data_IF_797185234535
#
_entry.id   IF_797185234535
#
_cell.length_a   1.000
_cell.length_b   1.000
_cell.length_c   1.000
_cell.angle_alpha   90.00
_cell.angle_beta   90.00
_cell.angle_gamma   90.00
#
_symmetry.space_group_name_H-M   'P 1'
#
loop_
_entity.id
_entity.type
_entity.pdbx_description
1 polymer ?
#
# COMPACT_ATOMS: atom_id res chain seq x y z
N UNK A 1 -0.36 26.97 1.85
CA UNK A 1 -0.37 25.74 2.20
C UNK A 1 0.74 25.04 1.96
N UNK A 2 1.03 24.55 2.97
CA UNK A 2 1.58 22.70 3.04
C UNK A 2 1.53 21.35 2.38
N UNK A 3 1.88 21.33 0.99
CA UNK A 3 1.82 20.23 0.38
C UNK A 3 2.05 18.81 1.39
N UNK A 4 0.87 18.18 1.74
CA UNK A 4 1.35 16.83 3.03
C UNK A 4 1.92 16.07 1.99
N UNK A 5 2.73 15.50 2.16
CA UNK A 5 3.19 14.24 1.35
C UNK A 5 2.43 12.53 1.35
N UNK A 6 2.76 12.54 0.49
CA UNK A 6 1.29 11.12 0.05
C UNK A 6 1.36 10.25 1.61
N UNK A 7 2.82 9.84 2.20
CA UNK A 7 3.19 8.81 3.46
C UNK A 7 2.81 9.46 4.42
N UNK A 8 2.45 10.55 4.69
CA UNK A 8 2.36 11.76 5.92
C UNK A 8 1.07 11.74 5.90
N UNK A 9 -0.06 11.40 4.51
CA UNK A 9 -1.51 11.57 4.31
C UNK A 9 -1.72 9.99 4.63
N UNK A 10 -1.04 8.67 4.20
CA UNK A 10 -1.02 7.67 4.46
C UNK A 10 -0.78 7.29 5.88
N UNK A 11 0.08 7.58 6.57
CA UNK A 11 0.39 7.67 8.14
C UNK A 11 -0.63 8.20 9.15
N UNK A 12 -1.39 9.32 8.44
CA UNK A 12 -2.57 9.32 9.46
C UNK A 12 -3.76 8.77 9.34
N UNK A 13 -4.21 8.66 8.28
CA UNK A 13 -5.41 7.11 7.92
C UNK A 13 -5.66 6.07 8.35
N UNK A 14 -4.05 5.38 8.42
CA UNK A 14 -3.99 4.08 8.77
C UNK A 14 -3.33 4.13 10.31
N UNK A 15 -3.11 5.20 11.06
CA UNK A 15 -2.28 5.42 12.14
C UNK A 15 -1.68 5.07 12.34
N UNK A 16 -0.56 5.40 11.52
CA UNK A 16 1.00 4.07 11.92
C UNK A 16 1.90 5.25 11.88
N UNK A 17 3.12 4.82 12.07
CA UNK A 17 4.38 5.60 11.39
C UNK A 17 4.66 6.25 10.25
N UNK A 18 5.40 7.30 10.01
CA UNK A 18 5.65 7.74 8.72
C UNK A 18 6.47 6.42 7.85
N UNK A 19 7.37 6.39 8.48
CA UNK A 19 8.51 4.84 8.30
C UNK A 19 7.43 3.82 7.71
N UNK A 20 6.08 3.42 8.17
CA UNK A 20 5.30 2.21 8.01
C UNK A 20 4.81 2.49 6.47
N UNK A 21 4.72 3.79 6.64
CA UNK A 21 3.65 4.44 5.72
C UNK A 21 4.56 4.30 3.76
N UNK A 22 5.88 5.35 4.50
CA UNK A 22 6.32 5.07 3.29
C UNK A 22 6.30 3.36 2.69
N UNK A 23 7.06 2.31 3.82
CA UNK A 23 7.07 1.17 3.32
C UNK A 23 6.04 0.78 2.60
N UNK A 24 4.94 0.75 3.24
CA UNK A 24 3.23 0.64 2.47
C UNK A 24 3.11 1.03 0.97
N UNK A 25 3.40 2.45 1.00
CA UNK A 25 3.42 2.82 -0.29
C UNK A 25 4.50 2.26 -1.62
N UNK A 26 5.52 2.13 -0.83
CA UNK A 26 6.59 1.55 -1.52
C UNK A 26 6.55 0.11 -2.08
N UNK A 27 5.72 -0.80 -1.56
CA UNK A 27 5.39 -2.15 -1.68
C UNK A 27 4.24 -1.86 -2.36
N UNK A 28 3.46 -1.26 -2.15
CA UNK A 28 2.62 -1.06 -3.51
C UNK A 28 2.67 -0.93 -4.86
N UNK A 29 3.81 -0.23 -4.72
CA UNK A 29 4.52 0.18 -6.09
C UNK A 29 5.06 -1.61 -6.65
N UNK A 30 5.94 -2.16 -5.69
CA UNK A 30 6.71 -3.03 -6.14
C UNK A 30 5.78 -4.27 -6.51
N UNK A 31 4.30 -3.95 -5.56
CA UNK A 31 3.46 -5.23 -6.21
C UNK A 31 3.35 -5.38 -7.73
N UNK A 32 3.24 -4.49 -8.67
CA UNK A 32 3.55 -4.28 -10.03
C UNK A 32 4.23 -4.64 -10.78
N UNK A 33 4.39 -5.45 -11.86
CA UNK A 33 5.58 -6.15 -12.90
C UNK A 33 6.17 -4.97 -13.35
N UNK A 34 5.01 -4.65 -14.48
CA UNK A 34 5.82 -3.44 -15.25
C UNK A 34 5.83 -2.23 -15.16
N UNK A 35 4.76 -1.80 -15.19
CA UNK A 35 4.75 -0.65 -14.87
C UNK A 35 3.72 0.04 -13.07
N UNK A 36 4.79 1.28 -12.59
CA UNK A 36 4.52 1.28 -11.24
C UNK A 36 3.24 2.57 -10.99
N UNK A 37 2.21 2.75 -10.13
CA UNK A 37 1.75 4.22 -9.61
C UNK A 37 2.70 4.53 -8.93
N UNK A 38 2.82 5.93 -9.29
CA UNK A 38 2.99 7.04 -8.54
C UNK A 38 2.08 7.02 -7.20
N UNK A 39 3.07 7.49 -5.71
CA UNK A 39 2.56 7.66 -4.75
C UNK A 39 1.58 8.39 -4.33
N UNK A 40 1.06 9.44 -5.15
CA UNK A 40 0.18 10.56 -5.10
C UNK A 40 -1.11 9.61 -5.66
N UNK A 41 -1.29 8.90 -6.48
CA UNK A 41 -2.08 8.14 -7.02
C UNK A 41 -2.56 7.22 -6.18
N UNK A 42 -1.38 6.00 -5.29
CA UNK A 42 -1.77 5.32 -4.35
C UNK A 42 -2.70 5.61 -3.09
N UNK A 43 -2.36 7.10 -2.93
CA UNK A 43 -2.88 7.75 -1.56
C UNK A 43 -4.21 8.51 -2.48
N UNK A 44 -4.83 9.12 -3.48
CA UNK A 44 -5.90 9.13 -3.88
C UNK A 44 -6.75 7.99 -3.83
N UNK A 45 -6.13 6.82 -3.98
CA UNK A 45 -7.26 5.32 -4.21
C UNK A 45 -7.64 5.22 -2.75
N UNK A 46 -6.50 4.93 -1.88
CA UNK A 46 -7.13 4.41 -0.20
C UNK A 46 -8.00 5.91 -0.21
N UNK A 47 -7.50 6.93 0.28
CA UNK A 47 -8.29 8.26 0.28
C UNK A 47 -10.05 7.64 0.06
N UNK A 48 -10.71 6.76 -1.35
CA UNK A 48 -11.66 6.66 -1.68
C UNK A 48 -12.23 5.56 -1.41
N UNK A 49 -10.85 4.66 -0.37
CA UNK A 49 -11.86 3.45 -0.03
C UNK A 49 -11.79 3.42 1.42
N UNK A 50 -12.53 2.66 1.77
CA UNK A 50 -13.16 2.34 3.12
C UNK A 50 -12.63 1.27 3.69
N UNK A 51 -11.42 1.30 4.97
CA UNK A 51 -10.59 -0.04 5.23
C UNK A 51 -11.15 -0.56 7.06
N UNK A 52 -11.64 -1.28 7.36
CA UNK A 52 -11.74 -1.44 8.41
C UNK A 52 -9.94 -1.42 8.98
N UNK A 53 -9.37 -2.08 8.36
CA UNK A 53 -7.93 -2.55 9.12
C UNK A 53 -6.82 -2.31 8.15
N UNK A 54 -5.80 -1.74 8.54
CA UNK A 54 -4.33 -1.50 7.35
C UNK A 54 -4.68 -2.61 6.24
N UNK A 55 -4.56 -2.45 5.35
CA UNK A 55 -4.85 -3.57 4.48
C UNK A 55 -3.12 -3.85 3.82
N UNK A 56 -2.75 -5.24 3.45
CA UNK A 56 -1.62 -5.45 2.84
C UNK A 56 -0.92 -4.65 1.59
N UNK A 57 0.21 -4.63 0.95
CA UNK A 57 0.39 -4.04 -0.17
C UNK A 57 0.21 -4.71 -1.15
N UNK A 58 -0.01 -5.76 -1.43
CA UNK A 58 -0.53 -6.24 -2.12
C UNK A 58 -2.11 -6.34 -2.38
N UNK A 59 -2.88 -6.45 -1.22
CA UNK A 59 -3.81 -5.92 -0.99
C UNK A 59 -4.79 -4.68 -1.93
N UNK A 60 -3.87 -3.62 -1.40
CA UNK A 60 -4.37 -2.29 -1.88
C UNK A 60 -3.92 -2.52 -3.72
N UNK A 61 -2.76 -3.11 -3.90
CA UNK A 61 -2.74 -3.35 -5.71
C UNK A 61 -3.37 -4.23 -6.27
N UNK A 62 -4.42 -4.83 -4.91
CA UNK A 62 -4.84 -5.97 -5.88
C UNK A 62 -6.01 -5.25 -6.29
N UNK A 63 -6.86 -4.15 -5.40
CA UNK A 63 -8.12 -3.43 -5.48
C UNK A 63 -7.86 -2.42 -6.45
N UNK A 64 -6.35 -1.88 -6.41
CA UNK A 64 -6.13 -0.67 -7.57
C UNK A 64 -6.39 -1.81 -8.99
N UNK A 65 -6.45 -2.36 -9.01
CA UNK A 65 -6.18 -3.28 -10.67
C UNK A 65 -7.92 -3.32 -10.95
N UNK A 66 -8.64 -4.46 -9.81
CA UNK A 66 -9.81 -4.38 -10.00
C UNK A 66 -10.58 -3.58 -9.88
N UNK A 67 -10.41 -2.09 -9.67
CA UNK A 67 -11.09 -0.78 -9.71
C UNK A 67 -10.63 -0.35 -11.17
N UNK A 68 -9.85 -1.19 -12.17
CA UNK A 68 -9.40 -0.09 -13.34
C UNK A 68 -8.46 1.22 -13.09
N UNK A 69 -8.15 1.51 -11.72
CA UNK A 69 -7.67 2.91 -11.35
C UNK A 69 -5.82 2.18 -11.72
N UNK A 70 -5.17 1.42 -12.20
CA UNK A 70 -3.96 1.38 -12.67
C UNK A 70 -3.93 -0.29 -12.66
N UNK A 71 -4.23 -1.06 -14.12
CA UNK A 71 -4.59 -2.23 -15.03
C UNK A 71 -3.13 -2.74 -15.45
N UNK A 72 -2.47 -2.79 -14.39
CA UNK A 72 -1.38 -3.68 -14.90
C UNK A 72 -0.93 -4.60 -14.26
N UNK A 73 -0.51 -5.61 -14.73
CA UNK A 73 -0.19 -7.12 -13.47
C UNK A 73 0.46 -7.15 -12.78
N UNK A 74 0.39 -8.29 -11.79
CA UNK A 74 0.55 -7.99 -10.12
C UNK A 74 1.24 -9.23 -10.22
N UNK A 75 2.88 -8.96 -9.46
CA UNK A 75 3.94 -10.15 -9.02
C UNK A 75 2.74 -10.97 -8.32
N UNK A 76 3.25 -11.98 -8.22
CA UNK A 76 2.53 -13.10 -7.03
C UNK A 76 2.70 -12.21 -5.76
N UNK A 77 1.59 -12.84 -4.52
CA UNK A 77 1.49 -12.09 -3.88
C UNK A 77 3.11 -12.97 -2.98
N UNK A 78 3.97 -11.98 -2.26
CA UNK A 78 4.83 -12.44 -1.24
C UNK A 78 3.97 -13.78 -0.54
N UNK A 79 4.97 -15.13 -0.50
CA UNK A 79 4.24 -15.84 0.94
C UNK A 79 4.16 -15.01 2.14
N UNK A 80 2.76 -14.92 2.45
CA UNK A 80 2.70 -14.59 3.85
C UNK A 80 3.15 -15.21 5.04
N UNK A 81 4.23 -14.92 5.44
CA UNK A 81 5.29 -15.78 6.27
C UNK A 81 4.00 -15.75 7.79
N UNK A 82 3.89 -16.93 7.84
CA UNK A 82 3.00 -17.09 9.01
C UNK A 82 3.89 -17.03 10.25
N UNK A 83 3.25 -16.01 10.53
CA UNK A 83 3.67 -15.61 12.28
C UNK A 83 5.07 -15.53 12.24
N UNK A 84 5.55 -14.44 12.10
CA UNK A 84 6.53 -13.22 12.71
C UNK A 84 6.35 -13.28 14.09
N UNK A 85 5.72 -14.01 15.01
CA UNK A 85 5.70 -14.46 16.34
C UNK A 85 6.50 -14.98 16.97
N UNK A 86 7.24 -16.03 16.20
CA UNK A 86 8.16 -16.82 16.92
C UNK A 86 10.24 -16.56 15.87
N UNK A 87 10.47 -15.59 15.83
CA UNK A 87 11.65 -15.04 15.84
C UNK A 87 12.37 -14.29 16.72
N UNK A 88 11.67 -14.32 18.10
CA UNK A 88 12.27 -13.76 19.53
C UNK A 88 12.14 -14.80 20.54
N UNK A 89 12.78 -15.73 20.65
CA UNK A 89 13.09 -16.71 21.89
C UNK A 89 14.88 -16.43 21.60
#
# INVERSE_FOLDING_TARGET
MQKIKPFERTAQIFQISNESAKYLLNHVQKSFKNEKPNHALILEFIESQTYEFIPTPYDIASAMKDNKVWDYALNSPSPKLEDEEDIYQ
#
